data_IF_736273395823
#
_entry.id   IF_736273395823
#
_cell.length_a   1.000
_cell.length_b   1.000
_cell.length_c   1.000
_cell.angle_alpha   90.00
_cell.angle_beta   90.00
_cell.angle_gamma   90.00
#
_symmetry.space_group_name_H-M   'P 1'
#
loop_
_entity.id
_entity.type
_entity.pdbx_description
1 polymer ?
#
# COMPACT_ATOMS: atom_id res chain seq x y z
N UNK A 1 -7.69 -15.98 -8.32
CA UNK A 1 -6.91 -15.10 -7.53
C UNK A 1 -6.91 -14.14 -9.28
N UNK A 2 -7.12 -12.81 -8.54
CA UNK A 2 -6.55 -11.83 -9.66
C UNK A 2 -5.53 -10.82 -9.19
N UNK A 3 -4.65 -10.80 -10.36
CA UNK A 3 -3.40 -9.97 -10.71
C UNK A 3 -4.11 -8.41 -11.48
N UNK A 4 -3.39 -7.67 -10.39
CA UNK A 4 -3.60 -6.31 -11.18
C UNK A 4 -3.08 -6.07 -12.51
N UNK A 5 -3.64 -4.93 -13.23
CA UNK A 5 -3.18 -4.48 -14.97
C UNK A 5 -2.01 -3.96 -14.47
N UNK A 6 -0.76 -4.14 -15.64
CA UNK A 6 0.54 -3.34 -15.34
C UNK A 6 0.33 -1.71 -15.27
N UNK A 7 -0.75 -1.12 -15.65
CA UNK A 7 -0.73 0.32 -15.38
C UNK A 7 -1.08 0.94 -14.36
N UNK A 8 -1.24 0.08 -13.27
CA UNK A 8 -1.77 -0.06 -11.75
C UNK A 8 -0.05 -0.64 -10.73
N UNK A 9 0.76 -1.29 -11.42
CA UNK A 9 2.09 -1.51 -11.37
C UNK A 9 3.35 -1.50 -11.99
N UNK A 10 3.32 -0.26 -12.39
CA UNK A 10 4.93 0.38 -12.93
C UNK A 10 5.76 0.05 -11.77
N UNK A 11 6.59 -0.60 -13.17
CA UNK A 11 7.77 -1.50 -12.20
C UNK A 11 7.95 -2.51 -11.63
N UNK A 12 6.93 -3.43 -11.46
CA UNK A 12 6.80 -3.88 -10.12
C UNK A 12 5.62 -5.11 -10.54
N UNK A 13 5.68 -5.31 -11.94
CA UNK A 13 4.75 -6.38 -12.34
C UNK A 13 5.06 -7.51 -12.02
N UNK A 14 6.27 -8.44 -12.51
CA UNK A 14 7.19 -9.75 -11.89
C UNK A 14 6.43 -9.91 -10.27
N UNK A 15 6.80 -8.76 -9.18
CA UNK A 15 7.22 -8.62 -8.07
C UNK A 15 5.54 -8.55 -7.48
N UNK A 16 4.45 -8.39 -8.36
CA UNK A 16 2.96 -8.83 -8.14
C UNK A 16 2.87 -10.07 -8.16
N UNK A 17 3.24 -10.48 -9.57
CA UNK A 17 3.12 -11.78 -10.03
C UNK A 17 3.29 -12.97 -8.92
N UNK A 18 4.80 -12.73 -8.72
CA UNK A 18 5.83 -13.60 -7.72
C UNK A 18 4.89 -13.82 -6.40
N UNK A 19 4.67 -12.84 -5.84
CA UNK A 19 3.76 -13.03 -4.67
C UNK A 19 2.38 -13.74 -4.63
N UNK A 20 1.62 -13.29 -5.40
CA UNK A 20 0.43 -14.19 -5.98
C UNK A 20 0.53 -15.47 -6.67
N UNK A 21 1.59 -16.00 -7.04
CA UNK A 21 2.13 -17.50 -7.08
C UNK A 21 2.42 -18.21 -6.12
N UNK A 22 3.54 -17.01 -5.21
CA UNK A 22 3.33 -17.83 -3.89
C UNK A 22 2.76 -18.76 -2.53
N UNK A 23 1.88 -17.33 -3.03
CA UNK A 23 0.21 -17.84 -2.42
C UNK A 23 -0.85 -18.93 -2.72
N UNK A 24 -0.65 -18.86 -4.26
CA UNK A 24 -1.28 -20.02 -5.15
C UNK A 24 -0.62 -21.66 -4.93
N UNK A 25 0.51 -21.17 -4.89
CA UNK A 25 1.39 -22.85 -4.13
C UNK A 25 1.16 -22.78 -2.69
N UNK A 26 0.64 -22.31 -2.00
CA UNK A 26 0.77 -22.48 -0.58
C UNK A 26 -0.57 -23.41 -0.57
N UNK A 27 -1.55 -22.71 -0.95
CA UNK A 27 -3.37 -22.70 -1.64
C UNK A 27 -3.21 -24.33 -2.29
N UNK A 28 -1.97 -24.64 -3.01
CA UNK A 28 -2.56 -26.18 -3.69
C UNK A 28 -2.03 -27.13 -2.71
N UNK A 29 -0.92 -26.59 -2.14
CA UNK A 29 -0.46 -27.41 -1.09
C UNK A 29 -1.66 -27.83 0.10
N UNK A 30 -2.12 -27.27 0.45
CA UNK A 30 -3.74 -27.14 1.27
C UNK A 30 -4.72 -28.25 0.59
N UNK A 31 -4.67 -28.22 -0.61
CA UNK A 31 -5.64 -28.82 -1.56
C UNK A 31 -6.33 -28.27 -2.04
N UNK A 32 -6.40 -26.87 -2.19
CA UNK A 32 -7.26 -25.88 -3.20
C UNK A 32 -7.09 -26.16 -4.43
N UNK A 33 -8.08 -26.17 -5.01
CA UNK A 33 -7.91 -25.60 -6.58
C UNK A 33 -7.91 -23.83 -6.80
N UNK A 34 -6.56 -23.82 -7.24
CA UNK A 34 -6.37 -22.17 -7.44
C UNK A 34 -6.27 -22.01 -9.10
N UNK A 35 -7.45 -20.73 -9.45
CA UNK A 35 -7.22 -20.53 -10.44
C UNK A 35 -6.42 -19.11 -10.50
N UNK A 36 -5.50 -18.63 -11.30
CA UNK A 36 -4.85 -17.23 -11.87
C UNK A 36 -5.20 -16.71 -12.46
N UNK A 37 -5.92 -15.08 -13.15
CA UNK A 37 -6.23 -14.58 -14.00
C UNK A 37 -5.90 -12.97 -13.56
N UNK A 38 -5.63 -12.38 -15.00
CA UNK A 38 -5.37 -10.98 -14.81
C UNK A 38 -6.74 -10.56 -14.68
N UNK A 39 -6.98 -9.08 -14.10
CA UNK A 39 -8.19 -8.25 -13.99
C UNK A 39 -8.58 -7.98 -15.07
N UNK A 40 -7.88 -7.90 -16.34
CA UNK A 40 -8.56 -7.29 -17.80
C UNK A 40 -9.32 -8.67 -18.17
N UNK A 41 -8.89 -9.71 -17.92
CA UNK A 41 -9.16 -11.68 -18.22
C UNK A 41 -10.31 -11.76 -17.19
N UNK A 42 -10.98 -10.88 -16.62
CA UNK A 42 -12.17 -11.34 -15.79
C UNK A 42 -13.03 -12.61 -16.09
N UNK A 43 -12.51 -13.95 -16.58
CA UNK A 43 -13.66 -14.78 -17.25
C UNK A 43 -14.95 -15.00 -16.46
N UNK A 44 -15.83 -15.32 -17.01
CA UNK A 44 -16.76 -16.22 -16.97
C UNK A 44 -16.59 -17.26 -16.77
N UNK A 45 -16.96 -17.86 -15.52
CA UNK A 45 -16.33 -19.61 -15.26
C UNK A 45 -17.21 -19.96 -13.89
N UNK A 46 -16.88 -20.95 -13.36
CA UNK A 46 -17.75 -21.75 -11.93
C UNK A 46 -17.17 -20.48 -10.47
N UNK A 47 -18.57 -20.24 -10.26
CA UNK A 47 -17.78 -19.49 -9.15
C UNK A 47 -17.15 -19.65 -8.06
N UNK A 48 -15.90 -19.10 -7.46
CA UNK A 48 -15.29 -19.37 -6.59
C UNK A 48 -15.36 -19.27 -5.19
N UNK A 49 -14.96 -20.10 -3.94
CA UNK A 49 -15.94 -19.81 -3.13
C UNK A 49 -14.40 -18.78 -2.22
N UNK A 50 -13.75 -18.40 -2.73
CA UNK A 50 -12.71 -17.28 -1.79
C UNK A 50 -11.72 -16.63 -3.50
N UNK A 51 -11.85 -15.02 -3.21
CA UNK A 51 -11.44 -14.28 -4.20
C UNK A 51 -10.02 -13.67 -3.35
N UNK A 52 -8.65 -14.18 -3.88
CA UNK A 52 -7.50 -13.16 -3.59
C UNK A 52 -7.58 -12.20 -4.30
N UNK A 53 -7.88 -10.49 -4.19
CA UNK A 53 -7.90 -9.72 -5.37
C UNK A 53 -6.64 -8.48 -5.12
N UNK A 54 -5.97 -8.38 -6.24
CA UNK A 54 -5.53 -7.06 -6.37
C UNK A 54 -5.72 -6.27 -7.47
N UNK A 55 -7.41 -6.48 -7.82
CA UNK A 55 -7.82 -5.69 -8.87
C UNK A 55 -7.94 -4.01 -8.91
N UNK A 56 -7.90 -2.93 -9.49
CA UNK A 56 -7.94 -1.55 -9.12
C UNK A 56 -8.30 -1.13 -10.53
N UNK A 57 -8.99 -1.92 -11.33
CA UNK A 57 -9.86 -1.12 -12.68
C UNK A 57 -11.07 -0.96 -11.64
N UNK A 58 -11.68 0.43 -11.78
CA UNK A 58 -13.20 0.32 -11.51
C UNK A 58 -14.43 -0.04 -11.61
N UNK A 59 -13.94 -0.79 -13.10
CA UNK A 59 -15.48 -1.67 -13.59
C UNK A 59 -14.96 -3.03 -13.18
N UNK A 60 -14.01 -3.52 -12.61
CA UNK A 60 -13.86 -4.74 -11.65
C UNK A 60 -13.90 -4.99 -10.29
N UNK A 61 -13.92 -3.39 -9.74
CA UNK A 61 -14.24 -3.50 -8.49
C UNK A 61 -15.41 -3.47 -8.43
N UNK A 62 -16.05 -2.56 -9.27
CA UNK A 62 -17.52 -2.65 -9.09
C UNK A 62 -18.64 -3.93 -9.50
N UNK A 63 -17.65 -4.88 -10.71
CA UNK A 63 -18.15 -5.95 -10.68
C UNK A 63 -18.06 -6.70 -9.43
N UNK A 64 -16.68 -6.59 -8.68
CA UNK A 64 -16.59 -7.74 -7.70
C UNK A 64 -17.60 -7.65 -6.35
N UNK A 65 -17.88 -6.57 -6.28
CA UNK A 65 -18.69 -6.02 -4.76
C UNK A 65 -20.43 -6.38 -4.91
N UNK A 66 -20.64 -7.37 -6.15
CA UNK A 66 -21.64 -8.19 -6.44
C UNK A 66 -21.65 -9.62 -5.88
N UNK A 67 -20.30 -10.02 -6.00
CA UNK A 67 -19.82 -11.34 -4.95
C UNK A 67 -20.44 -11.32 -3.50
N UNK A 68 -20.92 -12.70 -3.82
CA UNK A 68 -21.22 -12.89 -2.31
C UNK A 68 -20.35 -13.75 -1.16
N UNK A 69 -19.46 -13.57 -1.62
CA UNK A 69 -18.17 -14.94 -1.33
C UNK A 69 -16.95 -13.93 -0.40
N UNK A 70 -16.02 -14.35 0.45
CA UNK A 70 -15.18 -13.54 1.16
C UNK A 70 -14.19 -12.72 -0.49
N UNK A 71 -13.59 -11.73 -0.32
CA UNK A 71 -12.93 -11.33 -1.14
C UNK A 71 -11.27 -10.53 -0.56
N UNK A 72 -10.39 -10.62 -0.46
CA UNK A 72 -8.89 -10.06 0.14
C UNK A 72 -8.94 -9.49 -1.15
N UNK A 73 -7.89 -7.97 -1.22
CA UNK A 73 -8.86 -6.95 -0.02
C UNK A 73 -10.37 -7.09 -1.01
N UNK A 74 -10.95 -6.32 -0.44
CA UNK A 74 -12.41 -6.29 -0.43
C UNK A 74 -12.00 -4.79 -1.79
N UNK A 75 -13.28 -5.03 -2.56
CA UNK A 75 -13.09 -3.93 -3.27
C UNK A 75 -13.09 -2.06 -2.71
N UNK A 76 -14.27 -2.31 -1.28
CA UNK A 76 -14.47 -1.12 -1.30
C UNK A 76 -13.08 -0.26 -0.42
N UNK A 77 -12.33 -1.52 0.29
CA UNK A 77 -10.46 -1.56 1.00
C UNK A 77 -9.90 -0.97 -0.17
N UNK A 78 -9.62 -1.31 -1.12
CA UNK A 78 -9.04 -1.07 -2.70
C UNK A 78 -9.51 0.33 -2.62
N UNK A 79 -10.35 0.52 -3.02
CA UNK A 79 -10.83 2.24 -2.99
C UNK A 79 -10.54 3.12 -2.29
N UNK A 80 -10.76 2.31 -0.83
CA UNK A 80 -10.08 3.67 0.28
C UNK A 80 -8.63 4.05 0.57
N UNK A 81 -7.92 2.91 0.02
CA UNK A 81 -6.59 3.07 -0.33
C UNK A 81 -6.47 4.52 -1.48
N UNK A 82 -6.98 5.42 -1.98
CA UNK A 82 -6.68 6.40 -2.68
C UNK A 82 -6.51 7.12 -2.04
N UNK A 83 -5.18 8.12 -1.97
CA UNK A 83 -4.40 9.16 -0.66
C UNK A 83 -5.64 10.09 -0.34
N UNK A 84 -6.56 10.76 -0.97
CA UNK A 84 -7.41 11.33 -0.19
C UNK A 84 -8.53 11.30 0.61
N UNK A 85 -8.72 9.66 0.08
CA UNK A 85 -9.68 8.79 0.98
C UNK A 85 -9.21 8.47 2.26
N UNK A 86 -7.72 8.05 1.53
CA UNK A 86 -7.05 7.59 3.07
C UNK A 86 -7.04 8.55 4.26
N UNK A 87 -6.14 10.09 3.71
CA UNK A 87 -6.06 10.97 4.69
C UNK A 87 -7.01 11.10 5.29
N UNK A 88 -8.52 11.21 4.74
CA UNK A 88 -9.71 11.20 5.21
C UNK A 88 -10.06 10.42 6.72
N UNK A 89 -9.69 8.88 6.51
CA UNK A 89 -9.58 7.85 7.12
C UNK A 89 -8.25 8.32 8.50
N UNK A 90 -7.59 8.20 7.83
CA UNK A 90 -6.39 8.40 8.74
C UNK A 90 -6.24 9.48 9.58
N UNK A 91 -6.97 10.97 9.61
CA UNK A 91 -7.13 11.94 10.11
C UNK A 91 -8.68 11.47 11.25
N UNK A 92 -9.60 10.48 10.92
CA UNK A 92 -10.44 10.19 11.78
C UNK A 92 -11.00 9.49 12.51
N UNK A 93 -9.28 8.25 12.13
CA UNK A 93 -8.94 7.60 13.68
C UNK A 93 -8.12 8.56 14.16
N UNK A 94 -7.53 9.50 14.17
CA UNK A 94 -6.17 9.73 14.64
C UNK A 94 -4.62 9.02 14.36
N UNK A 95 -4.40 9.19 13.41
CA UNK A 95 -3.75 8.19 12.39
C UNK A 95 -2.23 8.93 12.95
N UNK A 96 -0.96 8.73 13.23
CA UNK A 96 -0.15 9.59 13.29
C UNK A 96 0.64 10.05 12.03
N UNK A 97 0.36 11.40 11.40
CA UNK A 97 0.37 11.68 10.18
C UNK A 97 1.41 12.75 9.94
N UNK A 98 2.52 13.44 8.85
CA UNK A 98 2.59 14.09 8.83
C UNK A 98 1.58 15.24 8.91
N UNK A 99 2.59 16.27 9.49
CA UNK A 99 1.70 17.81 9.57
C UNK A 99 1.45 18.47 8.08
N UNK A 100 0.51 19.62 7.58
CA UNK A 100 0.37 19.87 6.60
C UNK A 100 1.45 21.23 6.51
N UNK A 101 1.69 21.60 7.26
CA UNK A 101 3.00 22.79 7.05
C UNK A 101 3.86 22.53 8.23
N UNK A 102 4.90 22.62 7.86
CA UNK A 102 6.59 22.42 7.65
C UNK A 102 8.15 23.25 7.01
N UNK A 103 9.32 23.55 7.74
CA UNK A 103 10.29 23.99 7.50
C UNK A 103 11.19 23.60 6.52
N UNK A 104 10.96 22.52 6.29
CA UNK A 104 11.79 21.54 5.57
C UNK A 104 11.64 20.61 4.44
N UNK A 105 10.68 21.56 3.86
CA UNK A 105 9.68 21.15 2.23
C UNK A 105 8.26 20.34 2.71
N UNK A 106 7.64 20.30 1.62
CA UNK A 106 6.47 19.76 1.44
C UNK A 106 6.51 18.49 0.30
N UNK A 107 6.23 17.53 0.78
CA UNK A 107 4.97 16.43 -0.49
C UNK A 107 4.32 16.47 -1.08
N UNK A 108 3.89 16.92 -2.45
CA UNK A 108 2.64 17.02 -3.03
C UNK A 108 2.54 15.79 -3.88
N UNK A 109 1.17 14.77 -3.87
CA UNK A 109 0.76 13.69 -3.76
C UNK A 109 -0.47 13.48 -4.63
N UNK A 110 -0.42 13.16 -5.65
CA UNK A 110 -1.85 12.42 -6.42
C UNK A 110 -2.74 12.02 -5.46
N UNK A 111 -4.21 12.20 -5.63
CA UNK A 111 -5.02 11.80 -4.73
C UNK A 111 -5.98 11.07 -5.01
N UNK A 112 -6.29 10.41 -6.17
CA UNK A 112 -7.44 10.56 -6.93
C UNK A 112 -6.96 8.79 -7.35
N UNK A 113 -5.95 8.61 -7.22
CA UNK A 113 -5.16 7.63 -7.87
C UNK A 113 -4.06 7.26 -7.09
N UNK A 114 -3.59 5.62 -7.20
CA UNK A 114 -1.77 5.62 -6.93
C UNK A 114 -1.02 6.31 -8.15
N UNK A 115 0.34 6.57 -7.75
CA UNK A 115 0.99 7.04 -8.63
C UNK A 115 1.70 6.53 -9.61
N UNK A 116 1.14 7.16 -11.11
CA UNK A 116 1.55 6.27 -12.52
C UNK A 116 2.46 6.93 -13.19
N UNK A 117 2.86 7.96 -12.53
CA UNK A 117 4.52 8.58 -13.30
C UNK A 117 5.00 9.53 -12.23
N UNK A 118 6.34 9.84 -12.54
CA UNK A 118 7.12 10.30 -11.22
C UNK A 118 6.16 11.66 -11.33
N UNK A 119 6.03 12.70 -11.68
CA UNK A 119 5.02 13.58 -11.84
C UNK A 119 3.89 13.78 -10.75
N UNK A 120 3.20 12.47 -10.20
CA UNK A 120 2.18 12.28 -9.43
C UNK A 120 2.61 12.15 -8.06
N UNK A 121 4.03 12.29 -7.63
CA UNK A 121 4.68 12.64 -6.52
C UNK A 121 5.93 13.60 -6.63
N UNK A 122 6.00 15.08 -5.62
CA UNK A 122 6.57 15.78 -6.12
C UNK A 122 7.18 16.66 -4.73
N UNK A 123 8.45 16.66 -4.46
CA UNK A 123 8.59 17.25 -3.74
C UNK A 123 9.30 18.63 -3.72
N UNK A 124 8.32 19.32 -3.02
CA UNK A 124 8.58 20.80 -3.33
C UNK A 124 9.45 21.42 -1.57
N UNK A 125 10.42 22.27 -2.35
CA UNK A 125 11.66 22.79 -1.14
C UNK A 125 10.72 23.89 -0.37
N UNK A 126 9.75 24.69 -1.10
CA UNK A 126 9.64 25.55 -0.36
C UNK A 126 7.96 25.66 -0.85
N UNK A 127 7.06 27.28 0.27
CA UNK A 127 5.55 26.83 -0.38
C UNK A 127 5.73 27.70 -2.04
N UNK A 128 6.74 28.34 -2.54
CA UNK A 128 6.64 28.90 -4.10
C UNK A 128 6.44 27.35 -4.63
N UNK A 129 7.73 26.88 -4.53
CA UNK A 129 7.53 25.14 -5.08
C UNK A 129 6.12 24.24 -5.48
N UNK A 130 5.74 24.32 -3.90
CA UNK A 130 4.48 23.64 -3.81
C UNK A 130 3.99 24.48 -5.05
N UNK A 131 3.41 25.50 -4.61
CA UNK A 131 2.05 26.05 -5.75
C UNK A 131 2.30 25.81 -7.20
N UNK A 132 4.03 26.43 -7.20
CA UNK A 132 3.79 25.70 -8.89
C UNK A 132 3.80 24.28 -9.18
N UNK A 133 3.80 23.12 -8.52
CA UNK A 133 3.56 22.06 -8.34
C UNK A 133 2.22 21.68 -8.13
N UNK A 134 2.00 22.25 -7.59
CA UNK A 134 -0.02 22.41 -7.60
C UNK A 134 -0.31 22.68 -8.97
N UNK A 135 -0.13 23.50 -9.50
CA UNK A 135 -0.60 24.82 -10.87
C UNK A 135 -0.10 23.35 -11.98
N UNK A 136 1.10 22.34 -12.12
CA UNK A 136 1.52 21.49 -12.65
C UNK A 136 0.10 20.41 -12.58
N UNK A 137 0.21 19.73 -11.51
CA UNK A 137 -1.03 18.92 -11.48
C UNK A 137 -2.73 19.76 -11.99
N UNK A 138 -2.79 20.81 -11.89
CA UNK A 138 -4.05 21.12 -12.15
C UNK A 138 -4.38 21.33 -13.94
N UNK A 139 -2.85 21.66 -14.25
CA UNK A 139 -2.85 21.58 -15.80
C UNK A 139 -2.84 20.04 -16.80
N UNK A 140 -2.46 19.24 -15.44
CA UNK A 140 -2.27 17.41 -16.06
C UNK A 140 -4.43 17.62 -15.78
N UNK A 141 -5.03 17.88 -15.20
CA UNK A 141 -6.47 17.55 -14.97
C UNK A 141 -6.74 16.66 -13.62
N UNK A 142 -5.43 16.85 -12.61
CA UNK A 142 -5.32 16.34 -11.66
C UNK A 142 -5.95 17.33 -10.48
N UNK A 143 -7.03 17.42 -9.81
CA UNK A 143 -7.76 18.48 -9.16
C UNK A 143 -7.41 17.86 -7.78
N UNK A 144 -7.74 16.53 -7.22
CA UNK A 144 -7.53 15.60 -5.90
C UNK A 144 -5.98 15.55 -5.68
N UNK A 145 -5.62 15.69 -4.65
CA UNK A 145 -3.89 16.11 -4.41
C UNK A 145 -3.94 16.21 -2.54
N UNK A 146 -3.01 15.57 -2.49
CA UNK A 146 -2.49 15.50 -0.90
C UNK A 146 -1.18 16.30 -0.37
N UNK A 147 -1.37 17.18 0.14
CA UNK A 147 0.17 18.12 0.65
C UNK A 147 0.60 18.04 2.41
N UNK A 148 1.47 17.33 2.36
CA UNK A 148 2.28 16.85 3.80
C UNK A 148 3.44 17.77 3.81
N UNK A 149 4.26 18.18 4.87
CA UNK A 149 5.18 18.50 5.15
C UNK A 149 6.46 17.68 5.14
N UNK A 150 7.79 17.54 4.92
CA UNK A 150 8.51 16.95 5.10
C UNK A 150 9.17 16.56 6.12
N UNK A 151 9.09 15.44 6.94
CA UNK A 151 9.73 14.69 7.92
C UNK A 151 10.74 14.31 8.20
N UNK A 152 12.12 14.88 8.91
CA UNK A 152 13.22 14.56 8.92
C UNK A 152 12.83 13.15 9.53
N UNK A 153 13.75 11.99 9.54
CA UNK A 153 14.06 11.24 10.34
C UNK A 153 13.90 9.88 9.40
N UNK A 154 14.08 8.34 9.69
CA UNK A 154 14.54 7.01 9.24
C UNK A 154 13.04 6.86 8.95
N UNK A 155 13.37 6.00 6.86
CA UNK A 155 12.24 6.00 6.36
C UNK A 155 12.19 4.24 6.49
N UNK A 156 11.04 4.01 7.60
CA UNK A 156 10.71 2.13 7.19
C UNK A 156 9.69 1.93 6.50
N UNK A 157 9.81 0.83 5.93
CA UNK A 157 9.05 0.18 4.73
C UNK A 157 8.37 -1.01 6.47
N UNK A 158 6.55 -0.83 5.97
CA UNK A 158 6.38 -2.12 6.61
C UNK A 158 5.45 -3.14 5.72
N UNK A 159 5.55 -4.24 6.29
CA UNK A 159 4.73 -4.94 5.43
C UNK A 159 3.51 -5.65 6.66
N UNK A 160 2.76 -6.46 6.38
CA UNK A 160 1.58 -6.88 7.18
C UNK A 160 0.03 -7.37 6.45
N UNK A 161 -0.25 -8.61 7.63
CA UNK A 161 -1.40 -9.58 7.13
C UNK A 161 -2.54 -9.19 8.31
N UNK A 162 -3.36 -8.47 8.22
CA UNK A 162 -4.47 -8.19 9.67
C UNK A 162 -4.93 -9.88 9.96
N UNK A 163 -4.31 -9.62 11.49
CA UNK A 163 -5.32 -11.01 12.07
C UNK A 163 -4.43 -11.84 12.13
N UNK A 164 -3.33 -12.30 11.51
CA UNK A 164 -2.22 -13.62 11.75
C UNK A 164 -0.83 -13.08 12.30
N UNK A 165 -0.81 -11.95 12.90
CA UNK A 165 0.27 -12.03 12.90
C UNK A 165 1.54 -11.20 12.46
N UNK A 166 1.41 -11.81 11.02
CA UNK A 166 1.94 -10.98 9.97
C UNK A 166 3.12 -10.20 9.99
N UNK A 167 3.89 -9.20 10.51
CA UNK A 167 4.45 -8.10 10.54
C UNK A 167 5.90 -7.40 10.33
N UNK A 168 6.44 -7.36 9.44
CA UNK A 168 7.63 -7.15 8.95
C UNK A 168 8.55 -5.31 8.29
N UNK A 169 9.00 -5.00 9.14
CA UNK A 169 9.81 -3.61 9.28
C UNK A 169 11.39 -3.77 7.81
N UNK A 170 11.62 -3.12 7.34
CA UNK A 170 12.68 -2.96 6.76
C UNK A 170 12.57 -1.26 6.38
N UNK A 171 14.17 -1.01 5.87
CA UNK A 171 14.78 0.34 5.92
C UNK A 171 15.35 0.25 4.48
N UNK A 172 14.71 0.65 3.21
CA UNK A 172 15.11 1.22 2.28
C UNK A 172 16.35 1.02 1.72
N UNK A 173 16.74 2.40 2.39
CA UNK A 173 18.79 2.36 2.54
C UNK A 173 19.32 1.30 2.97
N UNK A 174 19.63 0.48 3.18
CA UNK A 174 19.98 -0.16 3.86
C UNK A 174 20.50 -1.55 2.06
N UNK A 175 19.72 -1.91 1.32
CA UNK A 175 19.68 -2.67 0.35
C UNK A 175 19.90 -1.89 -0.92
N UNK A 176 19.80 -0.15 -1.31
CA UNK A 176 19.95 0.48 -2.31
C UNK A 176 18.28 0.25 -2.88
N UNK A 177 17.51 -0.69 -2.61
CA UNK A 177 16.68 -0.88 -3.35
C UNK A 177 15.03 0.48 -3.67
N UNK A 178 15.46 1.21 -4.10
CA UNK A 178 14.76 2.17 -4.27
C UNK A 178 13.71 2.24 -5.37
N UNK A 179 12.42 2.90 -5.34
CA UNK A 179 11.31 2.68 -6.26
C UNK A 179 11.14 3.79 -7.56
N UNK A 180 11.57 4.73 -6.92
CA UNK A 180 11.61 6.36 -7.51
C UNK A 180 12.90 7.03 -7.21
N UNK A 181 13.85 6.67 -6.44
CA UNK A 181 14.77 7.67 -6.26
C UNK A 181 14.34 8.47 -4.89
N UNK A 182 13.23 8.50 -4.63
CA UNK A 182 13.05 9.87 -3.33
C UNK A 182 12.94 9.47 -2.03
N UNK A 183 13.07 7.90 -1.97
CA UNK A 183 13.54 7.36 -0.10
C UNK A 183 15.27 7.88 -0.08
N UNK A 184 15.84 8.24 -1.15
CA UNK A 184 16.86 8.64 -0.23
C UNK A 184 16.78 10.24 0.26
N UNK A 185 15.94 10.94 -0.04
CA UNK A 185 15.98 12.65 0.33
C UNK A 185 16.27 12.79 1.94
N UNK A 186 15.66 11.35 2.89
CA UNK A 186 16.12 10.95 4.10
C UNK A 186 17.35 10.74 4.61
N UNK A 187 18.00 10.81 3.77
CA UNK A 187 19.78 9.93 3.85
C UNK A 187 19.67 8.19 4.22
N UNK A 188 20.75 8.26 4.94
CA UNK A 188 21.38 6.76 5.20
C UNK A 188 20.20 6.99 6.34
N UNK A 189 19.71 5.36 6.89
CA UNK A 189 19.00 5.07 8.38
C UNK A 189 20.31 5.54 9.36
N UNK A 190 19.58 6.11 10.72
CA UNK A 190 20.19 6.40 11.56
C UNK A 190 19.71 5.24 12.58
N UNK A 191 19.06 4.42 11.94
CA UNK A 191 18.41 2.83 12.73
C UNK A 191 17.61 3.80 14.55
N UNK A 192 17.05 4.64 14.60
CA UNK A 192 16.41 5.06 15.44
C UNK A 192 15.64 4.29 16.56
N UNK A 193 15.47 4.15 17.32
CA UNK A 193 15.02 3.18 18.42
C UNK A 193 13.58 3.38 18.26
N UNK A 194 12.90 2.34 18.25
CA UNK A 194 11.32 3.18 18.30
C UNK A 194 10.36 1.57 18.31
N UNK A 195 9.30 1.59 18.79
CA UNK A 195 8.34 0.26 19.32
C UNK A 195 7.82 -0.16 18.17
N UNK A 196 8.33 -1.38 17.33
CA UNK A 196 7.76 -1.91 16.47
C UNK A 196 6.31 -2.56 17.18
N UNK A 197 5.92 -3.02 18.13
CA UNK A 197 4.47 -3.50 18.11
C UNK A 197 3.79 -2.71 18.33
N UNK A 198 3.97 -0.56 18.43
CA UNK A 198 2.81 0.17 18.47
C UNK A 198 3.07 0.27 16.97
N UNK A 199 3.93 0.47 16.24
CA UNK A 199 3.93 0.75 14.53
C UNK A 199 2.97 -0.32 13.95
N UNK A 200 3.41 -1.70 14.39
CA UNK A 200 2.03 -3.04 13.79
C UNK A 200 0.59 -2.93 14.53
N UNK A 201 -0.08 -2.05 16.16
CA UNK A 201 -0.68 -2.06 16.28
C UNK A 201 -1.66 -0.78 15.50
N UNK A 202 -0.95 0.34 14.89
CA UNK A 202 -1.41 1.77 14.37
C UNK A 202 -1.78 1.00 13.16
N UNK A 203 -0.88 0.68 12.33
CA UNK A 203 -0.76 -0.12 10.64
C UNK A 203 -2.28 -1.27 10.85
N UNK A 204 -1.90 -2.05 12.11
CA UNK A 204 -3.66 -3.29 12.01
C UNK A 204 -5.01 -2.11 11.85
N UNK A 205 -4.77 -1.26 13.12
CA UNK A 205 -6.16 -0.48 13.23
C UNK A 205 -6.18 0.31 11.98
N UNK A 206 -5.48 0.85 11.16
CA UNK A 206 -5.64 1.74 9.98
C UNK A 206 -6.04 0.66 9.06
N UNK A 207 -5.39 -0.73 8.85
CA UNK A 207 -5.96 -1.71 7.86
C UNK A 207 -7.68 -2.59 8.02
N UNK A 208 -8.10 -2.01 9.36
CA UNK A 208 -9.57 -2.35 9.93
C UNK A 208 -10.28 -0.97 9.22
N UNK A 209 -9.64 0.03 9.89
CA UNK A 209 -10.70 1.45 9.15
C UNK A 209 -10.62 1.34 7.77
N UNK A 210 -9.47 1.06 7.01
CA UNK A 210 -9.31 1.12 5.50
C UNK A 210 -10.74 -0.15 4.40
N UNK A 211 -10.57 -1.17 5.60
CA UNK A 211 -11.30 -2.51 5.17
C UNK A 211 -9.99 -3.36 4.67
N UNK A 212 -8.87 -3.22 4.63
CA UNK A 212 -7.98 -4.08 3.94
C UNK A 212 -7.50 -5.30 4.76
N UNK A 213 -7.19 -6.56 4.96
CA UNK A 213 -6.99 -7.32 5.58
C UNK A 213 -4.45 -7.77 4.78
N UNK A 214 -4.42 -7.72 3.62
CA UNK A 214 -3.15 -7.63 3.19
C UNK A 214 -2.64 -6.21 2.75
N UNK A 215 -1.90 -5.78 3.63
CA UNK A 215 -1.34 -4.11 3.21
C UNK A 215 -0.27 -3.48 3.75
N UNK A 216 0.77 -3.30 3.29
CA UNK A 216 1.89 -2.30 3.59
C UNK A 216 1.97 -0.78 3.21
N UNK A 217 3.26 -0.39 3.67
CA UNK A 217 3.59 1.20 3.75
C UNK A 217 4.49 1.68 3.84
N UNK A 218 4.88 2.80 4.18
CA UNK A 218 6.11 3.54 4.42
C UNK A 218 5.84 4.72 6.24
N UNK A 219 6.68 4.50 6.94
CA UNK A 219 6.67 5.34 7.84
C UNK A 219 8.11 6.35 8.01
N UNK A 220 7.61 7.29 8.65
CA UNK A 220 9.26 8.05 9.19
C UNK A 220 9.15 7.96 10.76
N UNK A 221 10.41 7.27 11.44
CA UNK A 221 11.35 7.44 12.42
C UNK A 221 12.10 8.07 13.09
N UNK A 222 11.30 9.25 14.32
CA UNK A 222 12.36 9.94 14.22
C UNK A 222 13.20 9.72 15.46
N UNK A 223 14.43 10.50 15.94
CA UNK A 223 15.25 10.42 17.30
C UNK A 223 14.88 10.01 18.42
N UNK A 224 13.15 10.95 18.26
CA UNK A 224 12.68 10.39 20.23
C UNK A 224 12.14 9.16 19.73
N UNK A 225 12.11 8.16 18.88
CA UNK A 225 11.24 6.93 18.45
C UNK A 225 9.60 7.29 18.34
N UNK A 226 9.48 8.52 17.73
CA UNK A 226 8.36 8.64 17.73
C UNK A 226 7.82 8.47 16.10
N UNK A 227 7.02 7.85 15.51
CA UNK A 227 7.02 7.91 14.27
C UNK A 227 5.34 8.54 13.56
N UNK A 228 5.82 8.66 12.08
CA UNK A 228 4.28 9.29 11.49
C UNK A 228 4.40 8.34 9.97
N UNK A 229 3.02 8.13 10.07
CA UNK A 229 2.62 6.99 8.55
C UNK A 229 2.67 8.03 7.52
N UNK A 230 3.61 7.57 6.15
CA UNK A 230 3.69 8.93 5.14
C UNK A 230 3.10 8.18 3.57
N UNK A 231 2.75 6.56 4.13
CA UNK A 231 2.22 6.68 2.70
C UNK A 231 1.14 4.54 3.88
N UNK A 232 -0.10 4.25 2.80
CA UNK A 232 -0.07 2.80 3.03
C UNK A 232 -0.89 2.19 1.71
N UNK A 233 -0.74 1.26 1.57
CA UNK A 233 -0.86 0.75 0.30
C UNK A 233 -1.34 -0.84 0.63
N UNK A 234 -2.80 -1.12 -0.42
CA UNK A 234 -3.18 -2.57 -0.61
C UNK A 234 -2.06 -3.16 -1.18
N UNK A 235 -1.79 -4.45 -1.16
CA UNK A 235 -1.20 -5.41 -2.00
C UNK A 235 0.28 -4.98 -2.27
N UNK A 236 1.08 -4.65 -1.26
CA UNK A 236 2.48 -4.45 -1.29
C UNK A 236 3.30 -6.11 -2.21
N UNK A 237 3.98 -5.81 -3.15
CA UNK A 237 5.08 -6.75 -3.77
C UNK A 237 5.79 -7.57 -2.54
N UNK A 238 5.45 -7.55 -1.40
CA UNK A 238 6.54 -8.12 -0.73
C UNK A 238 7.63 -8.56 -0.45
N UNK A 239 8.43 -8.19 -1.72
CA UNK A 239 9.90 -8.80 -2.21
C UNK A 239 10.49 -8.93 -1.33
N UNK A 240 11.19 -8.51 0.02
CA UNK A 240 11.88 -8.84 0.94
C UNK A 240 11.58 -10.02 2.05
N UNK A 241 10.02 -10.44 2.15
CA UNK A 241 9.16 -11.46 2.90
C UNK A 241 8.71 -11.91 2.67
N UNK A 242 8.53 -12.42 1.02
CA UNK A 242 7.34 -12.64 0.21
C UNK A 242 7.60 -14.34 1.17
N UNK A 243 7.90 -15.23 0.93
CA UNK A 243 7.71 -16.47 1.76
C UNK A 243 6.82 -16.59 2.74
N UNK A 244 7.33 -15.72 4.15
CA UNK A 244 6.83 -15.69 5.25
C UNK A 244 5.21 -14.93 4.78
N UNK A 245 5.11 -14.04 3.91
CA UNK A 245 3.93 -13.09 3.32
C UNK A 245 3.13 -14.14 2.71
N UNK A 246 3.26 -14.78 1.73
CA UNK A 246 2.83 -16.07 1.30
C UNK A 246 2.08 -17.21 1.97
N UNK A 247 2.69 -17.43 3.33
CA UNK A 247 2.22 -18.24 4.39
C UNK A 247 1.10 -17.64 5.05
N UNK A 248 1.08 -16.31 5.76
CA UNK A 248 0.32 -15.32 6.42
C UNK A 248 -1.18 -15.18 5.25
N UNK A 249 -1.17 -15.10 3.91
CA UNK A 249 -1.76 -14.36 2.84
C UNK A 249 -2.69 -15.69 2.81
N UNK A 250 -2.30 -17.07 2.74
CA UNK A 250 -2.74 -18.17 2.46
C UNK A 250 -3.66 -18.54 3.63
N UNK A 251 -3.20 -18.41 5.03
CA UNK A 251 -4.24 -18.55 6.42
C UNK A 251 -5.31 -18.46 6.41
N UNK A 252 -5.25 -16.80 5.40
CA UNK A 252 -6.50 -15.86 5.69
C UNK A 252 -7.92 -16.95 5.13
N UNK A 253 -7.89 -17.83 4.21
CA UNK A 253 -8.58 -18.60 3.70
C UNK A 253 -8.75 -20.03 4.72
N UNK A 254 -10.03 -19.83 5.44
CA UNK A 254 -10.21 -20.94 6.70
C UNK A 254 -11.00 -22.04 5.88
N UNK A 255 -10.18 -23.10 6.10
CA UNK A 255 -10.95 -24.40 5.52
C UNK A 255 -12.39 -24.47 6.62
N UNK A 256 -13.51 -24.10 5.55
CA UNK A 256 -15.01 -24.59 5.98
C UNK A 256 -14.61 -25.84 6.44
N UNK A 257 -14.50 -26.66 7.84
CA UNK A 257 -14.67 -28.14 8.27
C UNK A 257 -16.15 -28.26 8.13
#
# INVERSE_FOLDING_TARGET
MIQRAEQFSPNSVEKDLAILEAVAQRLRLQGHEVTMQSEAALAQGRQPDFIFSMARHPEILAILKFFSIPIVNAPAGTQNCARSTLETIMTRIGTPMPPREGNDGYWLKRGDAAAQERGDVVFAADRAALDAAIEGMRRRGIEKYVVSAHVKGDLVKFYGVAGTGFFRCFYPTDDGQTKFGDEQRNGAAHHYAYDVASLQQEAERLAAAVGIAVYGGDCIVRADGSFCLIDFNDWPSFSRCREEAADAIASLVKVRR
#
